data_IF_566997930100
#
_entry.id   IF_566997930100
#
_cell.length_a   1.000
_cell.length_b   1.000
_cell.length_c   1.000
_cell.angle_alpha   90.00
_cell.angle_beta   90.00
_cell.angle_gamma   90.00
#
_symmetry.space_group_name_H-M   'P 1'
#
loop_
_entity.id
_entity.type
_entity.pdbx_description
1 polymer ?
#
# COMPACT_ATOMS: atom_id res chain seq x y z
N UNK A 1 1.11 21.92 -7.32
CA UNK A 1 1.11 21.94 -8.95
C UNK A 1 1.13 19.93 -9.38
N UNK A 2 0.67 19.64 -10.38
CA UNK A 2 0.47 18.69 -10.59
C UNK A 2 1.36 18.20 -11.81
N UNK A 3 1.33 16.47 -12.33
CA UNK A 3 2.12 16.12 -13.03
C UNK A 3 1.72 14.83 -13.65
N UNK A 4 1.48 14.56 -14.78
CA UNK A 4 1.11 13.40 -15.55
C UNK A 4 1.90 12.86 -16.55
N UNK A 5 2.89 11.38 -16.70
CA UNK A 5 3.55 10.72 -17.20
C UNK A 5 3.46 9.48 -17.42
N UNK A 6 1.95 9.06 -17.57
CA UNK A 6 1.22 7.43 -17.45
C UNK A 6 1.82 7.01 -18.80
N UNK A 7 1.75 5.95 -18.96
CA UNK A 7 1.92 4.93 -19.99
C UNK A 7 3.10 5.71 -21.01
N UNK A 8 4.33 6.67 -20.95
CA UNK A 8 4.79 7.03 -21.16
C UNK A 8 6.11 6.02 -20.81
N UNK A 9 7.22 6.82 -21.75
CA UNK A 9 8.84 6.58 -21.66
C UNK A 9 9.51 6.94 -21.04
N UNK A 10 9.14 7.48 -20.11
CA UNK A 10 10.36 8.06 -19.59
C UNK A 10 10.41 7.13 -18.46
N UNK A 11 11.99 7.64 -18.29
CA UNK A 11 12.81 6.67 -17.15
C UNK A 11 13.42 7.42 -16.54
N UNK A 12 13.84 9.05 -16.98
CA UNK A 12 15.25 9.67 -16.01
C UNK A 12 13.99 10.79 -15.56
N UNK A 13 14.08 11.14 -14.25
CA UNK A 13 13.18 11.89 -13.49
C UNK A 13 14.26 12.86 -13.04
N UNK A 14 15.34 13.20 -13.16
CA UNK A 14 16.70 13.81 -13.18
C UNK A 14 15.87 15.34 -13.53
N UNK A 15 15.39 15.60 -14.55
CA UNK A 15 14.67 17.21 -15.41
C UNK A 15 13.91 17.27 -14.37
N UNK A 16 12.88 16.56 -13.41
CA UNK A 16 11.84 17.44 -12.91
C UNK A 16 12.36 17.75 -11.53
N UNK A 17 13.35 17.43 -10.85
CA UNK A 17 14.33 17.39 -9.24
C UNK A 17 14.13 18.76 -9.24
N UNK A 18 13.65 19.34 -7.84
CA UNK A 18 13.62 20.25 -7.20
C UNK A 18 11.41 20.58 -7.74
N UNK A 19 10.91 20.35 -8.48
CA UNK A 19 10.04 20.91 -9.13
C UNK A 19 8.35 21.17 -7.81
N UNK A 20 7.89 22.25 -7.49
CA UNK A 20 6.82 21.96 -6.57
C UNK A 20 6.08 20.86 -6.92
N UNK A 21 6.10 19.68 -6.69
CA UNK A 21 5.06 18.42 -7.29
C UNK A 21 4.28 18.58 -5.78
N UNK A 22 3.30 18.26 -5.83
CA UNK A 22 2.30 17.90 -5.19
C UNK A 22 1.48 16.43 -5.15
N UNK A 23 1.33 16.62 -6.84
CA UNK A 23 0.85 15.02 -7.26
C UNK A 23 1.44 14.85 -8.28
N UNK A 24 2.09 13.28 -8.28
CA UNK A 24 2.90 12.94 -9.27
C UNK A 24 2.43 11.61 -9.90
N UNK A 25 1.67 11.09 -11.32
CA UNK A 25 1.23 10.21 -11.45
C UNK A 25 1.94 10.08 -12.81
N UNK A 26 2.75 8.43 -12.82
CA UNK A 26 4.11 8.35 -13.25
C UNK A 26 3.69 6.40 -13.72
N UNK A 27 2.41 6.03 -13.65
CA UNK A 27 1.96 4.60 -13.89
C UNK A 27 2.12 4.01 -15.18
N UNK A 28 2.88 2.81 -15.10
CA UNK A 28 3.37 1.95 -16.59
C UNK A 28 4.11 2.54 -16.90
N UNK A 29 5.30 3.58 -16.11
CA UNK A 29 6.40 3.99 -17.00
C UNK A 29 7.67 2.93 -16.30
N UNK A 30 8.91 3.01 -17.75
CA UNK A 30 9.69 2.76 -17.40
C UNK A 30 10.85 2.81 -15.76
N UNK A 31 10.44 4.09 -15.47
CA UNK A 31 11.42 4.90 -13.94
C UNK A 31 11.28 3.94 -13.14
N UNK A 32 12.89 3.68 -12.57
CA UNK A 32 13.22 3.01 -11.40
C UNK A 32 13.81 3.34 -10.18
N UNK A 33 14.20 4.88 -10.52
CA UNK A 33 14.51 5.88 -9.46
C UNK A 33 13.67 6.95 -9.54
N UNK A 34 13.59 7.20 -7.81
CA UNK A 34 13.08 8.15 -6.92
C UNK A 34 13.81 9.09 -6.45
N UNK A 35 14.85 9.49 -7.13
CA UNK A 35 15.86 9.82 -5.93
C UNK A 35 15.45 11.55 -6.38
N UNK A 36 15.07 11.68 -7.77
CA UNK A 36 15.22 13.16 -8.18
C UNK A 36 13.52 13.77 -7.28
N UNK A 37 12.59 13.45 -6.63
CA UNK A 37 11.75 13.33 -5.65
C UNK A 37 12.07 13.49 -4.38
N UNK A 38 13.29 13.80 -4.09
CA UNK A 38 13.79 13.98 -2.46
C UNK A 38 13.56 15.43 -2.49
N UNK A 39 12.61 15.34 -1.43
CA UNK A 39 12.10 16.44 -0.67
C UNK A 39 11.17 17.90 -1.36
N UNK A 40 10.87 17.22 -1.92
CA UNK A 40 9.54 17.76 -3.35
C UNK A 40 8.62 17.66 -1.96
N UNK A 41 7.46 18.42 -2.24
CA UNK A 41 5.70 18.47 -1.55
C UNK A 41 4.97 17.74 -1.82
N UNK A 42 5.53 16.11 -2.68
CA UNK A 42 3.98 15.42 -2.64
C UNK A 42 3.45 14.82 -1.40
N UNK A 43 2.47 15.03 -1.92
CA UNK A 43 1.17 14.13 -1.24
C UNK A 43 0.34 13.36 -1.50
N UNK A 44 0.68 12.86 -3.05
CA UNK A 44 0.01 11.98 -3.84
C UNK A 44 1.08 11.57 -4.90
N UNK A 45 1.25 10.15 -4.99
CA UNK A 45 2.17 8.97 -5.80
C UNK A 45 1.75 8.26 -6.45
N UNK A 46 1.63 8.31 -7.84
CA UNK A 46 0.47 7.02 -8.33
C UNK A 46 2.07 6.56 -9.00
N UNK A 47 2.69 5.22 -8.51
CA UNK A 47 3.85 4.18 -9.45
C UNK A 47 3.40 3.44 -9.78
N UNK A 48 1.95 2.68 -10.30
CA UNK A 48 1.12 1.81 -10.16
C UNK A 48 2.04 1.20 -11.52
N UNK A 49 2.59 -0.18 -11.28
CA UNK A 49 3.65 -1.05 -12.36
C UNK A 49 4.33 -0.54 -12.96
N UNK A 50 5.82 0.26 -12.12
CA UNK A 50 6.89 0.79 -12.37
C UNK A 50 7.62 -0.07 -11.91
N UNK A 51 8.92 -0.28 -12.83
CA UNK A 51 9.79 -1.40 -11.98
C UNK A 51 10.36 -0.51 -10.93
N UNK A 52 9.95 -0.08 -9.91
CA UNK A 52 10.56 0.70 -8.92
C UNK A 52 10.73 -0.11 -7.50
N UNK A 53 12.16 -0.51 -7.00
CA UNK A 53 12.41 -1.30 -5.91
C UNK A 53 12.21 -0.55 -4.68
N UNK A 54 13.32 0.51 -5.32
CA UNK A 54 13.85 1.19 -4.06
C UNK A 54 12.79 2.46 -3.55
N UNK A 55 12.43 2.76 -2.63
CA UNK A 55 11.25 4.48 -2.42
C UNK A 55 11.88 5.12 -1.07
N UNK A 56 13.53 5.40 -1.54
CA UNK A 56 13.99 5.91 -0.41
C UNK A 56 14.04 7.68 -0.97
N UNK A 57 13.94 7.62 -1.51
CA UNK A 57 13.43 9.14 -2.73
C UNK A 57 12.10 9.71 -2.31
N UNK A 58 11.08 9.14 -1.59
CA UNK A 58 10.03 9.81 -0.84
C UNK A 58 9.70 9.98 0.34
N UNK A 59 10.76 9.22 1.31
CA UNK A 59 10.83 9.71 2.98
C UNK A 59 10.85 11.15 3.61
N UNK A 60 11.05 11.89 2.79
CA UNK A 60 11.20 12.93 3.30
C UNK A 60 10.17 14.05 2.43
N UNK A 61 9.13 13.24 1.92
CA UNK A 61 7.60 13.70 1.59
C UNK A 61 6.45 13.67 2.10
N UNK A 62 5.60 14.74 2.61
CA UNK A 62 4.69 14.42 3.13
C UNK A 62 3.57 13.94 2.26
N UNK A 63 4.05 12.70 1.38
CA UNK A 63 2.86 11.67 1.24
C UNK A 63 1.78 11.23 1.88
N UNK A 64 0.38 11.26 1.49
CA UNK A 64 -0.63 10.74 2.47
C UNK A 64 -1.47 9.85 1.34
N UNK A 65 -0.94 9.74 0.13
CA UNK A 65 -1.48 8.79 -0.73
C UNK A 65 -0.77 7.96 -2.02
N UNK A 66 -0.53 6.86 -1.59
CA UNK A 66 0.68 6.48 -2.38
C UNK A 66 0.13 4.77 -2.85
N UNK A 67 0.01 4.94 -4.03
CA UNK A 67 -0.09 3.73 -5.33
C UNK A 67 1.16 3.14 -5.46
N UNK A 68 1.46 1.44 -5.49
CA UNK A 68 3.12 1.16 -5.65
C UNK A 68 2.41 -0.17 -6.16
N UNK A 69 0.83 -0.43 -6.81
CA UNK A 69 1.23 -2.03 -7.21
C UNK A 69 1.92 -2.66 -8.29
N UNK A 70 1.98 -3.53 -7.66
CA UNK A 70 2.90 -4.49 -8.85
C UNK A 70 4.58 -3.71 -9.13
N UNK A 71 4.76 -2.97 -8.32
CA UNK A 71 6.28 -2.14 -8.05
C UNK A 71 7.08 -3.58 -7.25
N UNK A 72 8.14 -3.83 -7.52
CA UNK A 72 9.20 -5.09 -6.89
C UNK A 72 9.43 -4.11 -5.41
N UNK A 73 9.09 -3.72 -4.59
CA UNK A 73 9.29 -3.03 -3.47
C UNK A 73 9.15 -4.10 -2.43
N UNK A 74 10.25 -4.39 -2.09
CA UNK A 74 10.25 -5.27 -0.47
C UNK A 74 10.60 -4.18 0.93
N UNK A 75 11.12 -3.16 0.97
CA UNK A 75 11.88 -2.51 1.98
C UNK A 75 10.53 -1.28 1.34
N UNK A 76 9.45 -1.05 3.38
CA UNK A 76 8.92 0.12 3.36
C UNK A 76 9.45 1.02 4.16
N UNK A 77 10.38 0.67 4.89
CA UNK A 77 11.18 2.02 5.70
C UNK A 77 10.97 2.95 5.28
N UNK A 78 11.07 3.84 4.92
CA UNK A 78 10.88 5.54 3.81
C UNK A 78 8.95 5.30 4.59
N UNK A 79 8.11 4.21 4.21
CA UNK A 79 7.20 5.05 4.84
C UNK A 79 6.80 5.29 6.68
N UNK A 80 7.89 5.53 7.30
CA UNK A 80 7.73 5.29 8.43
C UNK A 80 7.16 6.83 9.01
N UNK A 81 7.86 7.59 8.59
CA UNK A 81 7.59 9.02 9.22
C UNK A 81 6.58 9.89 8.20
N UNK A 82 5.76 9.38 7.37
CA UNK A 82 5.14 9.77 6.36
C UNK A 82 3.71 9.95 6.85
N UNK A 83 3.26 10.87 6.64
CA UNK A 83 1.37 11.35 7.29
C UNK A 83 0.74 10.58 6.65
N UNK A 84 0.50 9.34 6.38
CA UNK A 84 -0.02 8.30 5.25
C UNK A 84 -1.66 8.22 5.75
N UNK A 85 -2.32 8.48 4.55
CA UNK A 85 -3.72 8.10 4.73
C UNK A 85 -4.00 7.27 3.96
N UNK A 86 -3.96 6.80 2.82
CA UNK A 86 -4.06 5.33 1.82
C UNK A 86 -2.74 4.95 1.57
N UNK A 87 -2.54 4.02 1.53
CA UNK A 87 -1.40 2.63 1.17
C UNK A 87 -2.11 1.80 0.05
N UNK A 88 -1.77 1.19 -0.83
CA UNK A 88 -1.63 0.50 -2.17
C UNK A 88 -0.17 -0.42 -2.50
N UNK A 89 0.32 -1.53 -1.74
CA UNK A 89 0.97 -2.33 -2.06
C UNK A 89 1.01 -3.56 -2.96
N UNK A 90 -0.53 -3.52 -3.28
CA UNK A 90 -0.97 -5.02 -4.09
C UNK A 90 0.18 -5.68 -5.04
N UNK A 91 0.04 -6.78 -4.78
CA UNK A 91 1.03 -7.49 -5.88
C UNK A 91 2.90 -6.71 -5.71
N UNK A 92 2.85 -6.44 -4.75
CA UNK A 92 4.59 -6.04 -4.48
C UNK A 92 5.38 -7.22 -3.47
N UNK A 93 6.67 -7.02 -3.23
CA UNK A 93 7.55 -8.00 -2.34
C UNK A 93 7.15 -7.71 -0.75
N UNK A 94 6.70 -6.92 -0.49
CA UNK A 94 6.17 -6.43 1.19
C UNK A 94 6.01 -7.77 1.67
N UNK A 95 7.15 -7.55 2.83
CA UNK A 95 7.09 -9.36 3.67
C UNK A 95 6.84 -8.25 5.68
N UNK A 96 7.49 -7.40 5.47
CA UNK A 96 7.26 -6.86 7.06
C UNK A 96 6.53 -5.66 7.06
N UNK A 97 5.57 -5.58 7.52
CA UNK A 97 4.38 -3.87 8.21
C UNK A 97 4.91 -3.22 9.02
N UNK A 98 6.23 -3.55 10.16
CA UNK A 98 6.72 -3.39 10.94
C UNK A 98 6.87 -1.17 10.58
N UNK A 99 7.30 -1.21 9.20
CA UNK A 99 6.97 0.48 9.19
C UNK A 99 5.85 1.09 9.28
N UNK A 100 4.48 0.79 9.20
CA UNK A 100 3.33 1.16 9.32
C UNK A 100 3.39 1.09 10.68
N UNK A 101 3.52 1.18 12.03
CA UNK A 101 3.61 0.53 13.29
C UNK A 101 3.22 1.88 13.81
N UNK A 102 2.10 2.41 14.77
CA UNK A 102 1.85 3.64 15.02
C UNK A 102 1.08 4.99 14.15
N UNK A 103 1.12 4.42 12.66
CA UNK A 103 0.82 5.71 11.78
C UNK A 103 -0.61 5.54 11.89
N UNK A 104 -1.42 6.68 11.34
CA UNK A 104 -2.78 7.17 10.92
C UNK A 104 -3.42 6.85 9.81
N UNK A 105 -2.98 5.77 9.25
CA UNK A 105 -3.49 5.40 8.12
C UNK A 105 -4.74 4.48 8.15
N UNK A 106 -6.11 5.16 7.24
CA UNK A 106 -7.14 4.68 7.02
C UNK A 106 -7.34 3.47 6.36
N UNK A 107 -6.35 3.63 5.16
CA UNK A 107 -6.70 2.10 3.90
C UNK A 107 -5.51 1.63 3.70
N UNK A 108 -5.41 0.38 3.60
CA UNK A 108 -4.31 -0.55 3.52
C UNK A 108 -4.66 -1.56 2.32
N UNK A 109 -3.90 -1.48 1.46
CA UNK A 109 -3.85 -2.87 0.10
C UNK A 109 -2.71 -3.95 0.33
N UNK A 110 -2.64 -4.79 0.69
CA UNK A 110 -1.38 -5.65 0.85
C UNK A 110 -2.07 -6.81 0.32
N UNK A 111 -3.10 -7.06 -0.78
CA UNK A 111 -3.89 -8.31 -1.36
C UNK A 111 -2.52 -8.91 -2.28
N UNK A 112 -1.92 -10.23 -2.48
CA UNK A 112 -1.69 -10.76 -3.43
C UNK A 112 0.37 -10.37 -2.90
N UNK A 113 0.51 -9.53 -1.64
CA UNK A 113 1.84 -10.04 -1.40
C UNK A 113 2.44 -11.21 -0.17
N UNK A 114 3.76 -11.55 0.10
CA UNK A 114 4.04 -12.38 0.90
C UNK A 114 4.16 -11.78 2.58
N UNK A 115 2.97 -11.08 2.65
CA UNK A 115 2.61 -10.22 4.26
C UNK A 115 2.31 -11.88 4.87
N UNK A 116 2.47 -12.01 5.88
CA UNK A 116 2.13 -13.09 6.97
C UNK A 116 1.98 -12.79 8.37
N UNK A 117 2.22 -11.70 8.50
CA UNK A 117 2.00 -11.31 9.92
C UNK A 117 1.37 -9.65 10.02
N UNK A 118 0.30 -10.09 10.72
CA UNK A 118 -0.57 -8.73 11.00
C UNK A 118 -0.66 -7.55 12.16
N UNK A 119 -0.13 -8.44 13.45
CA UNK A 119 0.07 -7.63 14.44
C UNK A 119 1.11 -6.00 14.19
N UNK A 120 1.74 -5.88 12.85
CA UNK A 120 2.30 -4.48 13.03
C UNK A 120 0.71 -3.23 12.67
N UNK A 121 -0.10 -3.86 12.63
CA UNK A 121 -1.55 -3.22 12.60
C UNK A 121 -2.39 -3.06 13.88
N UNK A 122 -1.61 -3.48 14.69
CA UNK A 122 -2.24 -3.02 16.16
C UNK A 122 -2.28 -1.23 16.39
N UNK A 123 -3.73 -1.09 16.87
CA UNK A 123 -4.31 0.59 17.06
C UNK A 123 -4.12 1.31 16.22
N UNK A 124 -3.68 0.51 14.83
CA UNK A 124 -4.04 1.78 13.56
C UNK A 124 -5.35 1.89 13.47
N UNK A 125 -5.50 3.09 12.60
CA UNK A 125 -7.56 3.40 12.93
C UNK A 125 -7.67 2.82 11.44
N UNK A 126 -7.54 1.63 10.96
CA UNK A 126 -8.04 1.18 9.78
C UNK A 126 -9.51 1.12 9.45
N UNK A 127 -9.79 1.97 8.60
CA UNK A 127 -11.29 1.86 7.85
C UNK A 127 -11.94 0.57 6.76
N UNK A 128 -10.04 0.61 5.71
CA UNK A 128 -10.22 -0.64 4.96
C UNK A 128 -9.22 -1.23 4.82
N UNK A 129 -9.55 -2.43 4.88
CA UNK A 129 -8.12 -3.41 4.70
C UNK A 129 -8.63 -4.52 3.50
N UNK A 130 -7.44 -4.38 2.73
CA UNK A 130 -7.69 -6.04 1.16
C UNK A 130 -6.20 -6.34 1.85
N UNK A 131 -6.28 -7.81 1.85
CA UNK A 131 -5.40 -8.45 2.09
C UNK A 131 -5.36 -10.09 2.04
N UNK A 132 -4.60 -10.62 1.51
CA UNK A 132 -4.79 -12.44 1.40
C UNK A 132 -4.73 -13.10 2.70
N UNK A 133 -5.92 -13.13 3.04
CA UNK A 133 -6.20 -14.30 4.37
C UNK A 133 -5.15 -15.72 4.18
N UNK A 134 -5.10 -16.12 3.68
CA UNK A 134 -4.30 -17.39 3.44
C UNK A 134 -3.01 -17.74 3.76
N UNK A 135 -2.43 -16.23 3.60
CA UNK A 135 -1.00 -15.74 3.79
C UNK A 135 -0.42 -15.68 5.22
N UNK A 136 -1.97 -15.42 5.98
CA UNK A 136 -1.94 -14.77 7.42
C UNK A 136 -1.67 -16.08 8.29
N UNK A 137 -0.46 -15.93 8.84
CA UNK A 137 -0.30 -17.08 10.10
C UNK A 137 -0.09 -16.24 11.31
N UNK A 138 -0.13 -15.38 11.63
CA UNK A 138 -0.18 -13.84 12.78
C UNK A 138 -1.02 -12.86 13.06
N UNK A 139 -1.50 -12.60 13.82
CA UNK A 139 -2.10 -11.44 13.89
C UNK A 139 -3.85 -11.03 13.45
N UNK A 140 -3.86 -12.71 12.82
CA UNK A 140 -5.74 -12.23 12.75
C UNK A 140 -6.91 -11.60 13.59
N UNK A 141 -6.18 -11.82 15.03
CA UNK A 141 -7.13 -11.31 15.31
C UNK A 141 -6.94 -9.44 16.40
N UNK A 142 -5.45 -9.34 15.44
CA UNK A 142 -5.47 -7.51 15.34
C UNK A 142 -6.30 -7.26 14.59
N UNK A 143 -6.56 -7.72 13.20
CA UNK A 143 -7.57 -7.25 11.93
C UNK A 143 -9.06 -7.50 12.52
N UNK A 144 -9.30 -8.37 13.13
CA UNK A 144 -10.94 -8.62 13.47
C UNK A 144 -10.62 -7.52 14.34
N UNK A 145 -9.92 -6.85 15.63
CA UNK A 145 -10.20 -6.02 16.48
C UNK A 145 -9.96 -4.17 15.88
N UNK A 146 -9.34 -4.02 14.80
CA UNK A 146 -9.53 -3.08 13.90
C UNK A 146 -10.97 -2.13 13.46
N UNK A 147 -10.76 -1.29 13.45
CA UNK A 147 -12.09 -0.16 13.10
C UNK A 147 -12.67 -0.23 11.60
N UNK A 148 -12.56 -1.69 10.99
CA UNK A 148 -12.85 -1.67 10.12
C UNK A 148 -14.81 -1.63 9.35
N UNK A 149 -14.60 -0.99 8.28
CA UNK A 149 -15.66 -0.91 7.87
C UNK A 149 -15.77 -1.44 6.29
N UNK A 150 -14.33 -1.86 5.89
CA UNK A 150 -14.48 -2.58 4.28
C UNK A 150 -13.03 -3.43 4.86
N UNK A 151 -13.64 -4.77 4.34
CA UNK A 151 -12.30 -5.78 3.63
C UNK A 151 -12.43 -6.34 2.23
N UNK A 152 -11.47 -6.79 2.04
CA UNK A 152 -11.38 -7.17 0.72
C UNK A 152 -10.26 -8.56 0.26
N UNK A 153 -10.39 -9.17 -0.79
CA UNK A 153 -9.15 -10.32 -0.44
C UNK A 153 -8.34 -9.76 -1.72
N UNK A 154 -8.63 -9.49 -2.76
CA UNK A 154 -8.46 -9.02 -3.91
C UNK A 154 -8.27 -7.78 -4.25
N UNK A 155 -7.69 -7.17 -5.10
CA UNK A 155 -7.43 -5.66 -6.09
C UNK A 155 -8.07 -5.46 -6.76
N UNK A 156 -9.11 -4.98 -6.46
CA UNK A 156 -10.40 -4.30 -7.83
C UNK A 156 -10.81 -3.17 -7.74
N UNK A 157 -10.53 -2.64 -8.76
CA UNK A 157 -11.08 -1.27 -9.04
C UNK A 157 -11.91 -0.69 -9.05
N UNK A 158 -13.46 -1.54 -9.13
CA UNK A 158 -13.80 -1.65 -9.28
C UNK A 158 -15.16 -1.80 -7.80
N UNK A 159 -14.02 -2.11 -6.74
CA UNK A 159 -14.45 -2.18 -5.35
C UNK A 159 -15.33 -3.20 -4.71
N UNK A 160 -15.78 -3.96 -5.94
CA UNK A 160 -16.84 -5.09 -5.93
C UNK A 160 -16.42 -5.92 -4.85
N UNK A 161 -15.10 -6.60 -4.44
CA UNK A 161 -14.86 -7.53 -3.70
C UNK A 161 -14.86 -7.32 -2.02
N UNK A 162 -15.27 -5.77 -1.66
CA UNK A 162 -15.77 -5.01 -0.85
C UNK A 162 -16.41 -5.40 0.34
N UNK A 163 -16.50 -6.03 1.46
CA UNK A 163 -17.44 -6.69 2.23
C UNK A 163 -17.37 -5.69 3.67
N UNK A 164 -18.82 -6.01 4.38
CA UNK A 164 -18.67 -5.22 5.65
C UNK A 164 -18.13 -6.24 6.17
N UNK A 165 -16.81 -5.88 7.17
CA UNK A 165 -16.56 -6.76 8.52
C UNK A 165 -17.30 -8.40 9.18
N UNK A 166 -18.56 -7.95 9.25
CA UNK A 166 -19.35 -8.79 9.48
C UNK A 166 -19.46 -9.97 8.60
N UNK A 167 -20.00 -9.94 7.41
CA UNK A 167 -19.76 -10.39 6.41
C UNK A 167 -18.28 -11.65 6.05
N UNK A 168 -17.53 -10.68 5.77
CA UNK A 168 -16.52 -11.04 5.69
C UNK A 168 -15.80 -12.34 7.07
N UNK A 169 -15.93 -11.70 8.22
CA UNK A 169 -15.27 -13.02 9.22
C UNK A 169 -16.39 -13.89 9.33
N UNK A 170 -17.77 -13.57 9.22
CA UNK A 170 -18.50 -15.26 8.80
C UNK A 170 -17.96 -16.33 8.28
N UNK A 171 -17.52 -15.83 6.72
CA UNK A 171 -17.28 -16.34 5.43
C UNK A 171 -15.92 -17.27 6.50
N UNK A 172 -14.79 -16.54 6.74
CA UNK A 172 -13.78 -16.71 6.69
C UNK A 172 -13.41 -17.77 8.11
N UNK A 173 -14.59 -17.48 9.21
CA UNK A 173 -14.83 -18.53 10.28
C UNK A 173 -15.43 -20.33 9.58
N UNK A 174 -16.20 -20.03 8.85
CA UNK A 174 -16.62 -21.45 8.28
C UNK A 174 -15.45 -22.05 6.92
N UNK A 175 -14.92 -20.95 6.53
CA UNK A 175 -13.42 -21.68 5.75
C UNK A 175 -12.78 -22.45 6.92
N UNK A 176 -12.40 -21.82 8.02
CA UNK A 176 -11.30 -22.49 8.70
C UNK A 176 -11.71 -23.67 9.26
N UNK A 177 -12.95 -23.58 9.76
CA UNK A 177 -13.93 -24.83 10.39
C UNK A 177 -13.50 -26.04 9.35
N UNK A 178 -13.82 -25.49 7.94
CA UNK A 178 -13.88 -26.96 7.14
C UNK A 178 -12.51 -27.36 6.32
N UNK A 179 -11.75 -26.65 7.14
CA UNK A 179 -10.17 -27.00 6.54
C UNK A 179 -9.08 -28.16 7.60
N UNK A 180 -10.21 -28.16 8.85
CA UNK A 180 -9.72 -28.21 10.41
C UNK A 180 -10.65 -30.16 10.14
N UNK A 181 -11.30 -30.44 9.05
CA UNK A 181 -12.12 -31.46 9.26
C UNK A 181 -11.14 -32.49 8.10
#
# INVERSE_FOLDING_TARGET
VELYLEDTQVQDLSPIRGMPLEKFYLSRTPVRDLSALEGMPLVELNAVECPIGDISGIAKSPIQMLWLTGCPVEDISALRTLPLVSVTLHRTKVKNLGPLTGTALQRLHIAETPVTDLSPLKGIPLTRLVFTPANITTGIEVARALPLQEIGTRFDESSKDLQSPAAFWTAYDAAVRSSTK
#
